data_IF_021965567514
#
_entry.id   IF_021965567514
#
_cell.length_a   1.000
_cell.length_b   1.000
_cell.length_c   1.000
_cell.angle_alpha   90.00
_cell.angle_beta   90.00
_cell.angle_gamma   90.00
#
_symmetry.space_group_name_H-M   'P 1'
#
loop_
_entity.id
_entity.type
_entity.pdbx_description
1 polymer ?
#
# COMPACT_ATOMS: atom_id res chain seq x y z
N UNK A 1 -13.39 -3.27 -5.32
CA UNK A 1 -13.54 -1.96 -5.50
C UNK A 1 -12.97 -0.83 -4.70
N UNK A 2 -12.48 0.12 -5.30
CA UNK A 2 -10.99 0.83 -4.96
C UNK A 2 -11.88 2.61 -4.52
N UNK A 3 -11.54 2.76 -3.58
CA UNK A 3 -12.01 4.07 -2.78
C UNK A 3 -10.98 5.13 -3.87
N UNK A 4 -10.39 5.13 -4.21
CA UNK A 4 -9.29 6.23 -5.07
C UNK A 4 -10.22 7.36 -5.55
N UNK A 5 -10.00 8.76 -4.97
CA UNK A 5 -10.17 9.73 -5.74
C UNK A 5 -9.84 10.55 -6.27
N UNK A 6 -8.74 11.20 -6.62
CA UNK A 6 -7.61 11.62 -7.12
C UNK A 6 -5.92 11.78 -6.98
N UNK A 7 -5.01 12.33 -7.88
CA UNK A 7 -3.91 12.52 -7.07
C UNK A 7 -3.59 14.32 -6.77
N UNK A 8 -3.13 14.40 -6.00
CA UNK A 8 -2.90 15.31 -5.25
C UNK A 8 -1.38 15.77 -5.21
N UNK A 9 -0.47 16.69 -5.79
CA UNK A 9 1.06 17.31 -5.46
C UNK A 9 1.38 17.17 -4.08
N UNK A 10 2.38 16.92 -3.75
CA UNK A 10 3.09 16.54 -2.10
C UNK A 10 3.24 17.55 -1.62
N UNK A 11 3.49 18.51 -2.72
CA UNK A 11 4.48 19.71 -2.36
C UNK A 11 3.13 21.32 -2.24
N UNK A 12 2.46 21.20 -3.48
CA UNK A 12 1.38 22.71 -3.66
C UNK A 12 0.13 21.84 -3.71
N UNK A 13 -0.47 20.76 -2.76
CA UNK A 13 -1.75 20.45 -3.08
C UNK A 13 -2.60 20.14 -4.34
N UNK A 14 -2.29 20.87 -5.04
CA UNK A 14 -3.13 21.14 -6.41
C UNK A 14 -3.43 19.36 -6.99
N UNK A 15 -4.40 19.53 -7.46
CA UNK A 15 -5.42 18.74 -7.69
C UNK A 15 -5.08 17.86 -9.08
N UNK A 16 -5.44 16.81 -9.43
CA UNK A 16 -4.92 16.23 -10.63
C UNK A 16 -5.76 15.00 -10.81
N UNK A 17 -6.32 14.77 -12.10
CA UNK A 17 -6.74 13.35 -12.43
C UNK A 17 -6.07 12.21 -12.26
N UNK A 18 -6.77 11.21 -11.89
CA UNK A 18 -6.05 9.68 -11.73
C UNK A 18 -6.04 8.97 -12.49
N UNK A 19 -7.19 9.14 -14.04
CA UNK A 19 -7.31 8.51 -15.01
C UNK A 19 -6.55 9.33 -16.27
N UNK A 20 -5.50 9.96 -15.86
CA UNK A 20 -4.77 10.53 -16.73
C UNK A 20 -3.14 10.29 -16.51
N UNK A 21 -2.53 9.90 -17.50
CA UNK A 21 -1.06 9.87 -17.29
C UNK A 21 -0.45 11.10 -16.88
N UNK A 22 0.41 11.65 -15.71
CA UNK A 22 0.54 12.56 -15.15
C UNK A 22 2.10 11.86 -15.30
N UNK A 23 2.99 12.93 -15.07
CA UNK A 23 5.00 12.83 -14.28
C UNK A 23 4.65 13.67 -13.31
N UNK A 24 5.72 14.84 -12.94
CA UNK A 24 5.35 15.63 -12.05
C UNK A 24 4.39 16.62 -11.98
N UNK A 25 4.24 17.19 -11.08
CA UNK A 25 3.47 18.65 -10.60
C UNK A 25 4.09 19.46 -11.64
N UNK A 26 2.87 19.79 -12.47
CA UNK A 26 3.07 21.00 -13.62
C UNK A 26 3.66 22.58 -12.72
N UNK A 27 2.85 22.76 -11.94
CA UNK A 27 3.27 24.06 -11.08
C UNK A 27 4.46 23.97 -10.43
N UNK A 28 4.80 22.87 -9.74
CA UNK A 28 5.88 22.73 -8.72
C UNK A 28 7.17 21.59 -9.03
N UNK A 29 6.39 20.92 -9.61
CA UNK A 29 7.82 19.97 -10.12
C UNK A 29 7.78 18.50 -8.89
N UNK A 30 7.23 18.74 -7.94
CA UNK A 30 7.16 17.54 -6.73
C UNK A 30 6.20 16.25 -7.37
N UNK A 31 6.14 15.01 -6.73
CA UNK A 31 5.72 14.07 -6.88
C UNK A 31 4.07 14.23 -6.17
N UNK A 32 3.50 13.25 -7.35
CA UNK A 32 1.63 13.52 -7.12
C UNK A 32 1.42 12.27 -6.38
N UNK A 33 0.32 12.30 -4.78
CA UNK A 33 0.26 11.14 -3.99
C UNK A 33 -1.08 11.03 -4.82
N UNK A 34 -1.91 9.60 -4.54
CA UNK A 34 -3.02 9.41 -5.11
C UNK A 34 -3.94 9.39 -3.13
N UNK A 35 -4.85 9.84 -3.63
CA UNK A 35 -5.92 10.06 -2.56
C UNK A 35 -6.73 10.02 -2.25
N UNK A 36 -7.65 8.75 -1.37
CA UNK A 36 -8.21 7.90 -1.29
C UNK A 36 -9.66 8.75 -0.03
N UNK A 37 -10.82 8.10 -0.57
CA UNK A 37 -11.68 8.29 0.96
C UNK A 37 -11.75 7.05 1.69
N UNK A 38 -10.97 7.97 2.83
CA UNK A 38 -10.49 7.27 3.91
C UNK A 38 -11.47 6.62 4.82
N UNK A 39 -12.67 7.81 5.13
CA UNK A 39 -14.01 7.53 5.97
C UNK A 39 -14.38 6.39 5.54
N UNK A 40 -14.69 5.94 4.11
CA UNK A 40 -15.61 5.04 3.56
C UNK A 40 -14.75 3.38 3.29
N UNK A 41 -13.04 3.86 2.63
CA UNK A 41 -12.12 2.76 3.34
C UNK A 41 -12.02 1.84 4.39
N UNK A 42 -12.20 2.69 5.65
CA UNK A 42 -12.14 2.49 7.10
C UNK A 42 -13.65 1.77 7.49
N UNK A 43 -14.07 2.01 6.91
CA UNK A 43 -16.14 1.13 7.06
C UNK A 43 -15.55 0.15 6.47
N UNK A 44 -15.03 -0.09 5.64
CA UNK A 44 -15.45 -1.43 4.59
C UNK A 44 -13.73 -2.53 4.69
N UNK A 45 -13.20 -1.57 5.31
CA UNK A 45 -11.82 -2.66 5.41
C UNK A 45 -11.67 -2.98 7.27
N UNK A 46 -12.71 -3.73 7.66
CA UNK A 46 -13.20 -4.11 9.48
C UNK A 46 -12.09 -5.38 9.36
N UNK A 47 -11.61 -5.40 10.57
CA UNK A 47 -10.95 -6.66 10.98
C UNK A 47 -11.33 -7.90 10.22
N UNK A 48 -12.65 -8.10 10.30
CA UNK A 48 -13.23 -9.48 10.27
C UNK A 48 -13.01 -9.74 8.71
N UNK A 49 -13.42 -8.72 7.54
CA UNK A 49 -12.94 -8.78 6.03
C UNK A 49 -11.05 -8.52 5.79
N UNK A 50 -10.90 -8.16 6.40
CA UNK A 50 -9.10 -8.22 6.65
C UNK A 50 -8.60 -9.46 7.16
N UNK A 51 -9.23 -10.31 7.92
CA UNK A 51 -8.74 -11.86 8.58
C UNK A 51 -9.57 -12.87 7.35
N UNK A 52 -10.46 -12.31 6.48
CA UNK A 52 -11.19 -13.29 5.57
C UNK A 52 -10.28 -12.97 3.61
N UNK A 53 -9.53 -12.62 3.96
CA UNK A 53 -8.53 -12.19 3.00
C UNK A 53 -7.34 -13.30 2.37
N UNK A 54 -6.88 -13.80 1.61
CA UNK A 54 -5.32 -14.28 2.03
C UNK A 54 -3.64 -13.02 2.05
N UNK A 55 -2.89 -13.30 2.39
CA UNK A 55 -1.77 -12.55 2.77
C UNK A 55 -1.32 -12.21 1.73
N UNK A 56 -2.07 -11.37 1.09
CA UNK A 56 -1.05 -10.76 -0.52
C UNK A 56 -1.23 -9.15 -0.02
N UNK A 57 -0.59 -8.11 -0.82
CA UNK A 57 -0.93 -7.34 -1.13
C UNK A 57 -2.43 -6.56 -1.54
N UNK A 58 -2.65 -7.15 -2.25
CA UNK A 58 -4.27 -7.37 -2.39
C UNK A 58 -5.41 -7.70 -1.49
N UNK A 59 -4.80 -8.00 -0.36
CA UNK A 59 -6.16 -7.66 0.82
C UNK A 59 -6.28 -6.09 0.78
N UNK A 60 -5.60 -5.14 0.51
CA UNK A 60 -6.22 -3.82 1.03
C UNK A 60 -6.87 -2.71 -0.15
N UNK A 61 -7.11 -3.96 -1.26
CA UNK A 61 -7.63 -3.49 -2.87
C UNK A 61 -7.98 -2.05 -2.11
N UNK A 62 -9.10 -1.78 -0.98
CA UNK A 62 -9.64 -0.64 -1.04
C UNK A 62 -8.95 0.68 -1.03
N UNK A 63 -7.51 0.66 -1.15
CA UNK A 63 -6.63 1.72 -0.96
C UNK A 63 -5.50 1.32 -2.12
N UNK A 64 -6.34 0.31 -3.31
CA UNK A 64 -5.28 0.56 -4.05
C UNK A 64 -5.71 0.71 -5.50
N UNK A 65 -4.81 1.49 -6.60
CA UNK A 65 -5.48 2.11 -7.49
C UNK A 65 -5.88 1.25 -8.83
N UNK A 66 -7.00 0.07 -8.46
CA UNK A 66 -7.28 -0.77 -9.44
C UNK A 66 -9.07 -1.00 -9.29
N UNK A 67 -10.26 -0.10 -9.39
CA UNK A 67 -11.32 -0.08 -9.26
C UNK A 67 -11.81 -1.18 -9.90
N UNK A 68 -11.86 -2.30 -11.00
CA UNK A 68 -12.01 -3.43 -11.56
C UNK A 68 -11.04 -4.45 -11.19
N UNK A 69 -11.62 -5.33 -10.31
CA UNK A 69 -10.72 -6.52 -9.96
C UNK A 69 -9.93 -7.59 -10.99
N UNK A 70 -10.87 -7.27 -12.09
CA UNK A 70 -10.54 -8.11 -13.25
C UNK A 70 -9.56 -7.76 -14.32
N UNK A 71 -8.77 -6.37 -13.60
CA UNK A 71 -7.72 -5.72 -13.69
C UNK A 71 -6.39 -6.49 -12.99
N UNK A 72 -6.54 -6.96 -12.45
CA UNK A 72 -5.80 -7.35 -11.36
C UNK A 72 -4.76 -8.55 -11.85
N UNK A 73 -3.59 -8.01 -12.27
CA UNK A 73 -2.19 -9.28 -12.37
C UNK A 73 -1.66 -9.06 -11.10
N UNK A 74 -1.43 -10.38 -10.53
CA UNK A 74 -0.49 -10.60 -9.53
C UNK A 74 0.47 -12.25 -9.66
N UNK A 75 1.14 -11.95 -8.76
CA UNK A 75 2.30 -13.32 -8.62
C UNK A 75 1.58 -14.05 -7.21
N UNK A 76 0.94 -13.10 -6.55
CA UNK A 76 0.94 -13.57 -5.36
C UNK A 76 1.98 -12.63 -4.23
N UNK A 77 2.34 -11.45 -4.48
CA UNK A 77 3.30 -10.55 -3.70
C UNK A 77 1.95 -9.99 -2.66
N UNK A 78 2.94 -9.63 -1.70
CA UNK A 78 2.50 -9.51 -0.41
C UNK A 78 2.80 -10.37 0.69
N UNK A 79 2.18 -9.95 2.04
CA UNK A 79 1.99 -10.82 3.27
C UNK A 79 3.34 -11.77 3.49
N UNK A 80 4.23 -10.72 2.73
CA UNK A 80 5.84 -11.44 3.41
C UNK A 80 5.95 -11.71 5.16
N UNK A 81 7.06 -12.31 5.57
CA UNK A 81 7.15 -12.62 7.13
C UNK A 81 7.26 -11.75 7.74
N UNK A 82 6.97 -11.02 9.19
CA UNK A 82 7.72 -10.03 9.79
C UNK A 82 8.90 -11.14 11.17
N UNK A 83 9.54 -11.41 10.43
CA UNK A 83 10.32 -12.29 11.84
C UNK A 83 11.07 -11.46 12.93
N UNK A 84 10.71 -11.90 13.94
CA UNK A 84 11.45 -11.55 15.12
C UNK A 84 12.65 -12.04 15.47
N UNK A 85 13.86 -11.07 15.02
CA UNK A 85 15.26 -11.76 15.14
C UNK A 85 15.92 -11.08 16.57
N UNK A 86 15.65 -11.74 17.42
CA UNK A 86 15.80 -12.19 18.71
C UNK A 86 17.53 -12.01 19.11
N UNK A 87 17.76 -13.11 18.63
CA UNK A 87 19.58 -13.00 18.85
C UNK A 87 20.58 -11.74 18.32
N UNK A 88 20.02 -11.33 17.21
CA UNK A 88 20.16 -9.87 16.72
C UNK A 88 19.95 -8.55 17.95
N UNK A 89 18.64 -8.69 17.90
CA UNK A 89 18.04 -8.05 19.09
C UNK A 89 18.95 -8.04 20.50
N UNK A 90 19.19 -8.85 20.75
CA UNK A 90 19.85 -9.24 22.37
C UNK A 90 21.34 -8.85 21.81
N UNK A 91 22.28 -8.30 20.78
CA UNK A 91 23.40 -8.02 20.81
C UNK A 91 23.02 -6.44 20.80
N UNK A 92 22.46 -6.11 20.30
CA UNK A 92 22.20 -4.79 20.42
C UNK A 92 21.09 -4.15 21.20
N UNK A 93 20.85 -4.83 22.31
CA UNK A 93 20.04 -4.47 23.40
C UNK A 93 18.52 -3.59 23.04
N UNK A 94 18.02 -4.77 21.49
CA UNK A 94 16.69 -4.49 21.35
C UNK A 94 15.82 -5.88 21.77
N UNK A 95 15.05 -5.79 22.41
CA UNK A 95 13.79 -6.33 22.35
C UNK A 95 13.00 -6.63 21.53
N UNK A 96 13.21 -5.80 20.91
CA UNK A 96 11.38 -5.92 20.03
C UNK A 96 12.64 -5.56 18.65
N UNK A 97 13.23 -6.17 18.08
CA UNK A 97 13.67 -6.42 16.62
C UNK A 97 13.23 -7.65 16.19
N UNK A 98 12.75 -7.08 14.44
CA UNK A 98 12.05 -7.49 13.62
C UNK A 98 12.23 -7.27 12.31
N UNK A 99 12.80 -8.14 11.47
CA UNK A 99 13.16 -7.94 10.25
C UNK A 99 11.77 -7.95 9.40
N UNK A 100 11.24 -7.57 8.44
CA UNK A 100 10.47 -7.92 7.56
C UNK A 100 11.22 -8.09 6.04
N UNK A 101 10.89 -9.46 5.88
CA UNK A 101 11.62 -10.23 5.15
C UNK A 101 10.52 -10.17 3.17
N UNK A 102 11.29 -8.76 2.98
CA UNK A 102 10.22 -8.84 1.48
C UNK A 102 10.99 -9.71 0.65
N UNK A 103 12.12 -10.41 0.63
CA UNK A 103 12.89 -11.38 -0.70
C UNK A 103 12.04 -12.29 -0.88
N UNK A 104 11.04 -12.75 0.22
CA UNK A 104 10.16 -13.65 -0.24
C UNK A 104 9.35 -13.05 -1.31
N UNK A 105 8.95 -12.11 -1.92
CA UNK A 105 8.05 -11.84 -3.42
C UNK A 105 8.55 -12.33 -4.93
N UNK A 106 7.94 -12.47 -5.40
CA UNK A 106 8.22 -12.72 -6.58
C UNK A 106 9.36 -12.94 -7.46
N UNK A 107 10.12 -11.67 -7.14
CA UNK A 107 11.39 -10.85 -7.72
C UNK A 107 12.12 -11.21 -6.86
N UNK A 108 12.95 -11.66 -5.82
CA UNK A 108 13.39 -11.56 -4.64
C UNK A 108 13.34 -9.81 -4.07
#
# INVERSE_FOLDING_TARGET
MSFLLDLQCGGCRKQYDADVLHNLCNACGKPLLARYDMASASEAMTPNVMASRGPTMWRYREVLPVRDDGHIVTLGEGGTPLVHAERLGEKLGMANLFIKDESLNPTG
#
